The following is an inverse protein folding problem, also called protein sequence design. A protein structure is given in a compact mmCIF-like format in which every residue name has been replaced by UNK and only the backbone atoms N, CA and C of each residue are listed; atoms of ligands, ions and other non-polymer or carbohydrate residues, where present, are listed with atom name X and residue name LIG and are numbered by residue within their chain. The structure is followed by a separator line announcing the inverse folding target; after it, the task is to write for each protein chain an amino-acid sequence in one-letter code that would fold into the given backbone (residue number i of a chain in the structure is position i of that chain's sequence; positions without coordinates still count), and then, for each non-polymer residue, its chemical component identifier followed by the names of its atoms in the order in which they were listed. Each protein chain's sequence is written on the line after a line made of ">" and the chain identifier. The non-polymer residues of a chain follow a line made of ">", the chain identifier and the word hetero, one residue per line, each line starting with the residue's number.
data_IF_307763888283
#
_entry.id   IF_307763888283
#
_cell.length_a   1.000
_cell.length_b   1.000
_cell.length_c   1.000
_cell.angle_alpha   90.00
_cell.angle_beta   90.00
_cell.angle_gamma   90.00
#
_symmetry.space_group_name_H-M   'P 1'
#
loop_
_entity.id
_entity.type
_entity.pdbx_description
1 polymer ?
#
# COMPACT_ATOMS: atom_id res chain seq x y z
N UNK A 1 -5.59 -11.13 24.54
CA UNK A 1 -6.14 -9.78 23.43
C UNK A 1 -7.23 -10.50 22.67
N UNK A 2 -8.07 -10.13 22.02
CA UNK A 2 -9.18 -11.11 21.51
C UNK A 2 -8.63 -10.71 19.39
N UNK A 3 -8.73 -11.47 18.61
CA UNK A 3 -8.31 -11.51 17.26
C UNK A 3 -8.87 -9.86 16.87
N UNK A 4 -9.77 -9.42 16.60
CA UNK A 4 -10.23 -8.30 16.44
C UNK A 4 -10.13 -7.23 16.67
N UNK A 5 -10.12 -7.29 18.46
CA UNK A 5 -8.88 -6.65 18.82
C UNK A 5 -7.00 -6.04 17.98
N UNK A 6 -6.67 -6.93 18.19
CA UNK A 6 -5.94 -7.31 17.73
C UNK A 6 -5.48 -6.65 15.96
N UNK A 7 -6.44 -7.08 15.08
CA UNK A 7 -6.23 -6.34 13.71
C UNK A 7 -6.49 -5.11 14.16
N UNK A 8 -7.82 -4.37 14.44
CA UNK A 8 -7.95 -3.05 14.84
C UNK A 8 -6.96 -2.49 15.29
N UNK A 9 -6.04 -2.62 16.28
CA UNK A 9 -4.68 -1.84 16.87
C UNK A 9 -3.71 -1.94 15.53
N UNK A 10 -3.54 -3.16 14.84
CA UNK A 10 -2.24 -3.12 13.27
C UNK A 10 -3.36 -2.07 12.18
N UNK A 11 -4.52 -2.17 12.36
CA UNK A 11 -5.28 -1.51 10.92
C UNK A 11 -5.66 0.29 11.55
N UNK A 12 -5.50 0.54 13.00
CA UNK A 12 -5.71 1.89 12.93
C UNK A 12 -4.25 2.49 13.50
N UNK A 13 -2.88 1.55 14.17
CA UNK A 13 -1.89 2.41 14.26
C UNK A 13 -0.43 1.98 13.51
N UNK A 14 -0.46 0.43 13.01
CA UNK A 14 0.60 0.08 12.26
C UNK A 14 0.76 0.46 10.95
N UNK A 15 -0.43 0.03 10.16
CA UNK A 15 -0.45 0.12 8.83
C UNK A 15 -0.89 1.85 8.04
N UNK A 16 -1.07 2.48 9.17
CA UNK A 16 -0.80 4.01 9.04
C UNK A 16 0.69 4.20 9.07
N UNK A 17 1.44 3.56 9.88
CA UNK A 17 2.55 3.94 10.17
C UNK A 17 3.94 3.43 8.63
N UNK A 18 3.21 2.38 8.05
CA UNK A 18 3.82 1.61 7.42
C UNK A 18 3.64 2.19 5.91
N UNK A 19 2.66 3.18 5.99
CA UNK A 19 1.55 3.37 4.82
C UNK A 19 1.65 4.91 4.31
N UNK A 20 2.16 5.87 5.78
CA UNK A 20 2.21 6.86 5.52
C UNK A 20 2.58 7.94 4.30
N UNK A 21 3.80 7.36 3.46
CA UNK A 21 4.72 7.73 2.73
C UNK A 21 4.20 7.13 1.16
N UNK A 22 2.81 6.36 1.32
CA UNK A 22 2.81 5.62 0.25
C UNK A 22 2.49 6.48 -1.44
N UNK A 23 1.87 8.08 -1.33
CA UNK A 23 1.94 8.50 -2.53
C UNK A 23 3.44 9.20 -3.11
N UNK A 24 4.19 8.56 -2.16
CA UNK A 24 5.58 9.57 -2.74
C UNK A 24 6.41 8.01 -2.58
N UNK A 25 6.37 7.20 -2.56
CA UNK A 25 7.61 5.84 -2.75
C UNK A 25 6.34 4.74 -3.24
N UNK A 26 5.35 4.86 -4.07
CA UNK A 26 4.51 4.36 -4.42
C UNK A 26 5.06 3.58 -5.73
N UNK A 27 6.60 4.59 -6.11
CA UNK A 27 7.56 3.80 -6.93
C UNK A 27 8.37 3.27 -6.20
N UNK A 28 8.55 3.07 -5.04
CA UNK A 28 9.92 2.26 -4.45
C UNK A 28 10.31 0.72 -4.82
N UNK A 29 11.55 0.82 -4.91
CA UNK A 29 12.03 -0.79 -5.74
C UNK A 29 10.85 -1.83 -4.95
N UNK A 30 11.04 -2.86 -6.01
CA UNK A 30 10.26 -3.98 -5.79
C UNK A 30 10.88 -4.25 -4.40
N UNK A 31 12.02 -4.80 -4.52
CA UNK A 31 12.48 -5.34 -3.12
C UNK A 31 12.38 -4.71 -1.74
N UNK A 32 12.30 -2.93 -1.77
CA UNK A 32 11.75 -2.45 -0.71
C UNK A 32 10.47 -2.77 -0.26
N UNK A 33 8.78 -2.61 -1.18
CA UNK A 33 7.55 -3.02 -1.49
C UNK A 33 8.12 -4.59 -0.91
N UNK A 34 8.31 -5.42 -1.03
CA UNK A 34 8.58 -6.86 -0.56
C UNK A 34 8.69 -6.76 0.73
N UNK A 35 9.76 -6.19 1.39
CA UNK A 35 9.93 -5.88 2.90
C UNK A 35 8.93 -5.49 3.65
N UNK A 36 8.06 -4.44 3.08
CA UNK A 36 7.07 -4.01 3.63
C UNK A 36 5.51 -5.16 3.71
N UNK A 37 5.39 -5.73 2.44
CA UNK A 37 4.06 -6.91 2.10
C UNK A 37 4.63 -8.07 3.25
N UNK A 38 6.20 -8.66 3.57
CA UNK A 38 6.94 -9.24 4.17
C UNK A 38 6.06 -8.91 5.45
N UNK A 39 6.71 -7.66 6.38
CA UNK A 39 6.02 -7.44 7.28
C UNK A 39 4.89 -7.71 7.64
N UNK A 40 3.80 -6.93 6.61
CA UNK A 40 2.15 -6.76 7.14
C UNK A 40 1.94 -8.66 7.29
N UNK A 41 2.33 -9.45 6.31
CA UNK A 41 2.29 -11.04 6.20
C UNK A 41 2.55 -11.29 7.56
N UNK A 42 3.67 -10.90 8.32
CA UNK A 42 3.94 -11.51 9.50
C UNK A 42 2.74 -11.21 10.57
N UNK A 43 3.31 -10.01 10.92
CA UNK A 43 1.77 -9.35 11.59
C UNK A 43 0.44 -10.00 11.67
N UNK A 44 0.06 -10.33 10.44
CA UNK A 44 -1.45 -10.98 10.24
C UNK A 44 -1.66 -12.45 10.46
N UNK A 45 -0.13 -13.31 10.40
CA UNK A 45 -0.22 -14.35 10.93
C UNK A 45 0.05 -14.69 11.95
N UNK A 46 0.90 -13.78 12.84
CA UNK A 46 0.69 -13.88 14.21
C UNK A 46 -0.61 -13.50 14.78
N UNK A 47 -1.40 -12.43 14.46
CA UNK A 47 -2.85 -12.44 14.97
C UNK A 47 -3.61 -13.52 14.76
N UNK A 48 -3.62 -13.99 12.94
CA UNK A 48 -4.35 -15.17 12.91
C UNK A 48 -4.06 -16.80 13.65
N UNK A 49 -2.94 -16.75 14.10
CA UNK A 49 -2.11 -17.80 14.80
C UNK A 49 -1.94 -18.93 14.14
N UNK A 50 -1.56 -18.39 12.42
CA UNK A 50 -2.00 -19.02 11.27
C UNK A 50 -0.39 -20.44 11.41
N UNK A 51 -0.51 -21.61 10.76
CA UNK A 51 0.48 -22.43 10.76
C UNK A 51 1.21 -22.25 9.05
N UNK A 52 2.20 -23.00 9.36
CA UNK A 52 3.08 -23.02 8.47
C UNK A 52 3.21 -23.25 7.42
N UNK A 53 1.34 -24.33 6.84
CA UNK A 53 0.67 -24.96 5.96
C UNK A 53 0.16 -23.68 5.04
N UNK A 54 -0.48 -23.06 5.70
CA UNK A 54 -1.50 -22.06 5.23
C UNK A 54 -0.72 -20.97 4.64
N UNK A 55 -1.13 -20.72 3.50
CA UNK A 55 -0.54 -19.38 2.24
C UNK A 55 -1.25 -18.32 2.73
N UNK A 56 -0.18 -17.59 2.40
CA UNK A 56 -0.59 -15.62 3.17
C UNK A 56 -1.88 -15.38 2.19
N UNK A 57 -1.93 -15.68 1.11
CA UNK A 57 -3.25 -15.35 0.35
C UNK A 57 -4.52 -15.78 0.77
N UNK A 58 -4.58 -17.09 1.44
CA UNK A 58 -5.71 -18.01 2.00
C UNK A 58 -6.11 -17.23 3.21
N UNK A 59 -5.12 -16.90 4.32
CA UNK A 59 -5.01 -15.80 5.63
C UNK A 59 -5.91 -14.81 5.13
N UNK A 60 -5.21 -13.71 4.44
CA UNK A 60 -5.48 -12.92 4.07
C UNK A 60 -7.48 -12.57 3.59
N UNK A 61 -7.83 -13.44 2.53
CA UNK A 61 -8.97 -13.90 2.03
C UNK A 61 -9.77 -14.10 3.27
N UNK A 62 -9.24 -14.70 4.12
CA UNK A 62 -10.09 -15.32 5.23
C UNK A 62 -10.81 -14.01 6.00
N UNK A 63 -9.57 -12.97 6.33
CA UNK A 63 -9.54 -12.06 6.60
C UNK A 63 -10.20 -10.85 6.21
N UNK A 64 -10.27 -11.44 5.14
CA UNK A 64 -10.85 -10.37 4.00
C UNK A 64 -10.33 -9.19 4.05
N UNK A 65 -8.75 -9.17 3.91
CA UNK A 65 -8.03 -8.12 4.16
C UNK A 65 -7.39 -7.80 3.15
N UNK A 66 -7.17 -6.42 1.95
CA UNK A 66 -6.35 -6.49 0.90
C UNK A 66 -4.46 -6.59 1.29
N UNK A 67 -4.18 -6.61 0.66
CA UNK A 67 -2.76 -6.98 -0.02
C UNK A 67 -1.90 -5.54 0.44
N UNK A 68 -0.93 -5.44 0.90
CA UNK A 68 -0.57 -4.15 0.83
C UNK A 68 0.31 -3.61 -0.28
N UNK A 69 -0.16 -4.24 -1.58
CA UNK A 69 -0.02 -3.59 -2.71
C UNK A 69 -0.82 -3.22 -3.45
N UNK A 70 -2.38 -3.64 -3.36
CA UNK A 70 -3.59 -3.27 -3.63
C UNK A 70 -3.79 -2.17 -2.75
N UNK A 71 -3.68 -2.06 -1.58
CA UNK A 71 -3.88 -0.90 -0.59
C UNK A 71 -3.08 0.19 -0.95
N UNK A 72 -1.83 0.00 -1.05
CA UNK A 72 -1.17 1.04 -1.92
C UNK A 72 -1.66 1.82 -2.86
N UNK A 73 -1.76 0.32 -3.77
CA UNK A 73 -2.74 1.02 -5.37
C UNK A 73 -4.03 2.44 -5.04
N UNK A 74 -4.77 1.37 -4.16
CA UNK A 74 -6.30 2.59 -3.73
C UNK A 74 -5.59 3.63 -3.62
N UNK A 75 -5.14 3.87 -2.62
CA UNK A 75 -4.17 4.90 -1.76
C UNK A 75 -3.67 6.18 -2.44
N UNK A 76 -2.95 5.57 -3.80
CA UNK A 76 -2.49 6.27 -4.74
C UNK A 76 -3.17 7.01 -5.43
N UNK A 77 -4.30 6.13 -6.22
CA UNK A 77 -4.93 6.70 -6.75
C UNK A 77 -5.91 7.97 -6.30
N UNK A 78 -6.32 6.94 -4.95
CA UNK A 78 -7.45 8.42 -4.43
C UNK A 78 -6.20 9.52 -4.35
N UNK A 79 -5.48 9.82 -4.04
CA UNK A 79 -4.57 10.85 -4.11
C UNK A 79 -4.47 11.85 -5.04
N UNK A 80 -3.77 11.07 -6.03
CA UNK A 80 -3.64 11.95 -7.87
C UNK A 80 -4.95 12.20 -8.24
N UNK A 81 -6.18 11.52 -8.16
CA UNK A 81 -7.61 11.90 -8.50
C UNK A 81 -8.07 13.11 -7.45
N UNK A 82 -7.62 13.40 -6.04
CA UNK A 82 -8.01 14.29 -5.23
C UNK A 82 -6.83 15.54 -6.01
N UNK A 83 -5.82 15.49 -6.46
CA UNK A 83 -4.90 16.31 -6.75
C UNK A 83 -5.45 17.23 -8.33
N UNK A 84 -6.24 16.22 -9.11
CA UNK A 84 -6.68 16.87 -10.53
C UNK A 84 -7.63 17.69 -10.18
N UNK A 85 -8.59 17.04 -9.26
CA UNK A 85 -9.56 18.05 -8.64
C UNK A 85 -9.60 18.84 -7.48
N UNK A 86 -8.33 19.07 -7.11
CA UNK A 86 -7.86 20.70 -6.32
C UNK A 86 -8.14 21.99 -6.87
N UNK A 87 -8.92 23.21 -5.97
CA UNK A 87 -8.96 24.10 -6.59
C UNK A 87 -7.77 25.02 -5.91
N UNK A 88 -6.80 24.74 -5.50
CA UNK A 88 -5.87 25.42 -5.49
C UNK A 88 -4.87 25.39 -6.63
N UNK A 89 -4.71 26.74 -7.32
CA UNK A 89 -3.90 27.32 -8.35
C UNK A 89 -2.62 26.62 -8.65
N UNK A 90 -2.03 26.56 -7.03
CA UNK A 90 -0.53 26.06 -7.20
C UNK A 90 -0.27 24.85 -7.06
N UNK A 91 -1.75 23.83 -6.73
CA UNK A 91 -1.57 22.62 -7.66
C UNK A 91 -1.67 22.26 -8.93
N UNK A 92 -2.50 23.21 -9.26
CA UNK A 92 -2.88 22.73 -10.71
C UNK A 92 -1.59 23.65 -11.65
N UNK A 93 -0.86 24.37 -11.19
CA UNK A 93 0.32 24.59 -11.83
C UNK A 93 1.47 23.16 -12.10
N UNK A 94 1.11 22.15 -10.89
CA UNK A 94 2.07 21.78 -11.16
C UNK A 94 2.16 20.61 -12.22
N UNK A 95 3.77 20.55 -12.96
CA UNK A 95 2.82 19.40 -14.60
C UNK A 95 2.77 18.14 -13.88
N UNK A 96 1.72 18.01 -14.56
CA UNK A 96 1.38 16.31 -14.97
C UNK A 96 2.49 15.37 -15.03
N UNK A 97 2.64 14.89 -14.48
CA UNK A 97 3.94 13.74 -14.90
C UNK A 97 3.36 12.86 -15.86
N UNK A 98 3.88 12.73 -17.19
CA UNK A 98 3.08 10.98 -17.93
C UNK A 98 4.19 10.56 -18.15
N UNK A 99 4.62 9.05 -17.86
CA UNK A 99 5.60 8.29 -17.73
C UNK A 99 5.62 7.91 -19.29
N UNK A 100 6.42 8.21 -19.77
CA UNK A 100 7.01 7.89 -21.28
C UNK A 100 7.87 6.15 -20.99
N UNK A 101 7.56 5.00 -21.00
CA UNK A 101 7.25 3.77 -21.25
C UNK A 101 8.59 3.78 -21.87
N UNK A 102 9.63 4.32 -22.84
CA UNK A 102 10.93 4.46 -23.85
C UNK A 102 11.54 4.79 -22.60
N UNK A 103 11.87 5.84 -21.33
CA UNK A 103 12.73 6.50 -20.86
C UNK A 103 12.97 5.38 -20.05
N UNK A 104 14.47 4.74 -19.41
CA UNK A 104 15.31 3.82 -18.80
C UNK A 104 14.56 4.07 -17.15
N UNK A 105 13.83 3.40 -16.57
CA UNK A 105 13.27 3.60 -15.33
C UNK A 105 12.00 4.91 -15.31
N UNK A 106 11.05 4.69 -15.93
CA UNK A 106 9.88 5.72 -15.97
C UNK A 106 9.68 5.64 -14.60
N UNK A 107 9.76 6.65 -13.59
CA UNK A 107 9.68 6.85 -12.56
C UNK A 107 8.74 6.91 -11.40
N UNK A 108 7.54 6.81 -12.75
CA UNK A 108 6.01 7.24 -12.40
C UNK A 108 4.96 6.47 -13.47
N UNK A 109 5.49 5.35 -13.95
CA UNK A 109 4.43 4.31 -13.93
C UNK A 109 4.20 3.56 -12.86
N UNK A 110 2.37 3.90 -12.45
CA UNK A 110 1.84 2.91 -11.21
C UNK A 110 2.17 2.02 -11.77
N UNK A 111 3.09 0.92 -12.10
CA UNK A 111 2.95 -0.82 -11.89
C UNK A 111 3.20 -1.22 -10.99
N UNK A 112 1.68 -0.82 -9.76
CA UNK A 112 1.26 -2.04 -9.17
C UNK A 112 0.61 -2.53 -9.86
#
# INVERSE_FOLDING_TARGET
>A
MDREAKLLIYTAYLRPVITYACPTWGYAAKTNLKILETLQNNIIRQITNATWYMTNTDIRYAIKYPSLKEFIKKLATSFFKNLDNHDNPAILEINKYLPDPKINRPRNVLLL
#
